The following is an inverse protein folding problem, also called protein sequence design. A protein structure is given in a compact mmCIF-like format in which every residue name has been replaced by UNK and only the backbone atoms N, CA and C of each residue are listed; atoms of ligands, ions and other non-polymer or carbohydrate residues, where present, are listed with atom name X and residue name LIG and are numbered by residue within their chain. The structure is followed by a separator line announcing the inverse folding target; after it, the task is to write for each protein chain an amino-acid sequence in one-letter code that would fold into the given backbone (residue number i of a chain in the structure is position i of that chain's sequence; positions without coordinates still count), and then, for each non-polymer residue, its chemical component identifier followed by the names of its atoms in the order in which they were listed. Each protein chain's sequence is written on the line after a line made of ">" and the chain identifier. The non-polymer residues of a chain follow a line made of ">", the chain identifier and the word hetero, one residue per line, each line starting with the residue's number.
data_IF_100932569673
#
_entry.id   IF_100932569673
#
_cell.length_a   1.000
_cell.length_b   1.000
_cell.length_c   1.000
_cell.angle_alpha   90.00
_cell.angle_beta   90.00
_cell.angle_gamma   90.00
#
_symmetry.space_group_name_H-M   'P 1'
#
loop_
_entity.id
_entity.type
_entity.pdbx_description
1 polymer ?
#
# COMPACT_ATOMS: atom_id res chain seq x y z
N UNK A 1 42.93 30.52 39.81
CA UNK A 1 43.61 29.66 38.45
C UNK A 1 42.34 29.75 37.52
N UNK A 2 42.57 30.47 36.38
CA UNK A 2 41.29 30.73 35.20
C UNK A 2 41.00 29.09 34.55
N UNK A 3 39.94 28.89 34.46
CA UNK A 3 39.72 27.75 33.45
C UNK A 3 38.78 28.52 31.70
N UNK A 4 39.17 27.10 31.13
CA UNK A 4 38.09 27.30 30.05
C UNK A 4 37.41 25.85 29.83
N UNK A 5 36.46 26.41 28.95
CA UNK A 5 35.41 25.47 28.92
C UNK A 5 35.71 24.48 27.28
N UNK A 6 36.23 23.48 27.59
CA UNK A 6 36.59 22.46 26.21
C UNK A 6 35.48 21.87 26.59
N UNK A 7 35.14 20.43 25.10
CA UNK A 7 34.55 19.72 25.00
C UNK A 7 34.84 18.09 24.50
N UNK A 8 34.64 17.42 25.87
CA UNK A 8 35.08 15.91 25.35
C UNK A 8 34.57 15.16 24.21
N UNK A 9 35.14 14.25 23.73
CA UNK A 9 34.71 13.16 22.97
C UNK A 9 34.87 11.77 23.13
N UNK A 10 34.10 11.14 23.31
CA UNK A 10 34.24 9.67 23.33
C UNK A 10 35.64 8.87 22.17
N UNK A 11 35.63 7.51 22.38
CA UNK A 11 36.83 6.61 21.61
C UNK A 11 36.15 6.76 20.11
N UNK A 12 35.09 7.21 19.69
CA UNK A 12 33.89 7.17 18.07
C UNK A 12 34.10 8.72 17.91
N UNK A 13 34.50 9.73 18.92
CA UNK A 13 34.48 10.98 18.57
C UNK A 13 32.91 11.77 18.72
N UNK A 14 32.58 10.89 19.44
CA UNK A 14 30.83 11.62 19.49
C UNK A 14 31.06 12.28 21.23
N UNK A 15 30.37 13.26 20.91
CA UNK A 15 30.55 14.54 22.03
C UNK A 15 30.04 13.63 23.80
N UNK A 16 30.56 13.71 24.40
CA UNK A 16 30.43 13.30 25.76
C UNK A 16 30.40 14.08 27.19
N UNK A 17 30.70 15.29 26.94
CA UNK A 17 30.25 16.36 27.74
C UNK A 17 31.25 17.61 27.66
N UNK A 18 30.91 18.63 28.37
CA UNK A 18 31.85 19.63 28.69
C UNK A 18 32.59 19.24 29.88
N UNK A 19 34.00 19.55 29.65
CA UNK A 19 35.34 19.43 30.80
C UNK A 19 35.97 21.33 30.94
N UNK A 20 36.48 20.94 31.83
CA UNK A 20 37.27 21.96 31.94
C UNK A 20 38.89 22.22 32.12
N UNK A 21 39.72 22.94 30.87
CA UNK A 21 40.86 22.99 30.90
C UNK A 21 41.27 24.41 32.01
N UNK A 22 42.15 24.03 33.06
CA UNK A 22 43.17 25.01 33.53
C UNK A 22 44.51 25.53 33.33
N UNK A 23 44.54 26.46 32.98
CA UNK A 23 46.06 27.65 32.80
C UNK A 23 46.85 27.08 33.58
N UNK A 24 47.79 26.66 32.69
CA UNK A 24 49.14 26.81 33.16
C UNK A 24 50.01 27.86 34.04
N UNK A 25 50.48 27.29 35.76
CA UNK A 25 50.92 28.00 36.41
C UNK A 25 52.08 28.49 36.10
N UNK A 26 52.84 28.51 35.35
CA UNK A 26 54.32 28.61 34.70
C UNK A 26 54.21 29.76 33.55
N UNK A 27 52.60 29.74 33.12
CA UNK A 27 52.70 30.48 31.38
C UNK A 27 51.42 30.69 31.46
N UNK A 28 51.11 32.58 32.01
CA UNK A 28 50.17 32.78 31.45
C UNK A 28 49.01 32.83 30.23
N UNK A 29 47.87 32.81 30.06
CA UNK A 29 47.32 32.20 28.99
C UNK A 29 47.36 31.20 28.47
N UNK A 30 48.48 30.15 28.31
CA UNK A 30 48.62 28.57 27.99
C UNK A 30 47.30 27.85 29.18
N UNK A 31 46.22 27.00 28.37
CA UNK A 31 45.36 25.88 29.13
C UNK A 31 45.78 24.93 28.29
N UNK A 32 45.80 23.98 29.84
CA UNK A 32 46.16 22.12 29.50
C UNK A 32 45.38 21.63 29.14
N UNK A 33 44.47 21.15 27.77
CA UNK A 33 43.68 20.71 27.56
C UNK A 33 44.17 18.95 27.52
N UNK A 34 42.79 18.69 28.46
CA UNK A 34 42.57 17.17 28.67
C UNK A 34 42.65 16.43 27.61
N UNK A 35 42.84 15.09 27.49
CA UNK A 35 43.57 14.00 26.43
C UNK A 35 41.42 14.00 25.89
N UNK A 36 41.50 14.06 24.73
CA UNK A 36 40.33 14.00 23.74
C UNK A 36 39.67 15.09 23.62
N UNK A 37 39.86 16.40 24.30
CA UNK A 37 38.96 17.45 24.39
C UNK A 37 39.36 18.25 23.06
N UNK A 38 38.24 18.82 22.47
CA UNK A 38 38.56 20.01 21.59
C UNK A 38 37.62 21.43 22.25
N UNK A 39 38.32 22.86 21.75
CA UNK A 39 38.00 23.87 22.06
C UNK A 39 36.71 24.57 21.45
N UNK A 40 36.37 24.10 20.19
CA UNK A 40 35.28 24.37 19.54
C UNK A 40 33.94 23.86 20.28
N UNK A 41 33.35 24.72 20.52
CA UNK A 41 31.93 24.03 20.71
C UNK A 41 31.01 23.68 20.14
N UNK A 42 30.57 22.27 20.29
CA UNK A 42 29.73 21.35 19.93
C UNK A 42 28.41 22.73 19.56
N UNK A 43 27.46 22.30 18.22
CA UNK A 43 26.11 22.71 17.73
C UNK A 43 25.67 22.35 19.03
N UNK A 44 24.28 23.43 18.99
CA UNK A 44 23.05 23.01 20.03
C UNK A 44 22.34 21.79 19.54
N UNK A 45 22.06 21.14 21.17
CA UNK A 45 21.37 19.63 21.06
C UNK A 45 20.21 19.69 19.83
N UNK A 46 19.71 18.85 19.16
CA UNK A 46 19.04 18.27 18.38
C UNK A 46 18.29 16.94 18.36
N UNK A 47 17.02 17.42 18.52
CA UNK A 47 16.47 16.10 19.11
C UNK A 47 16.52 15.00 18.06
N UNK A 48 16.89 13.74 18.46
CA UNK A 48 17.25 12.32 17.74
C UNK A 48 18.90 12.59 16.52
N UNK A 49 19.30 13.92 17.16
CA UNK A 49 21.30 13.74 16.63
C UNK A 49 21.81 13.54 17.86
N UNK A 50 23.47 13.56 17.08
CA UNK A 50 24.14 13.81 18.62
C UNK A 50 25.60 14.31 17.51
N UNK A 51 26.16 15.31 18.50
CA UNK A 51 27.78 16.36 17.66
C UNK A 51 28.49 14.46 17.18
N UNK A 52 29.13 14.94 16.21
CA UNK A 52 30.46 13.92 16.44
C UNK A 52 31.43 14.35 15.66
N UNK A 53 32.77 14.56 16.01
CA UNK A 53 33.80 15.67 15.79
C UNK A 53 34.62 14.75 14.23
N UNK A 54 34.67 15.66 13.07
CA UNK A 54 34.85 15.04 12.05
C UNK A 54 36.82 15.12 11.87
N UNK A 55 37.23 15.93 13.15
CA UNK A 55 38.35 16.40 12.92
C UNK A 55 39.22 17.55 12.76
N UNK A 56 37.99 18.81 12.47
CA UNK A 56 38.12 20.28 12.40
C UNK A 56 37.32 20.81 12.86
N UNK A 57 35.78 20.30 13.08
CA UNK A 57 34.59 20.43 13.52
C UNK A 57 33.66 19.73 13.87
N UNK A 58 32.33 20.15 14.39
CA UNK A 58 31.22 19.13 14.88
C UNK A 58 29.93 19.17 13.77
N UNK A 59 29.98 18.04 13.56
CA UNK A 59 29.09 17.71 12.17
C UNK A 59 27.87 17.01 13.60
N UNK A 60 26.67 17.36 13.33
CA UNK A 60 25.47 16.54 13.77
C UNK A 60 25.21 15.83 12.88
N UNK A 61 24.91 14.61 13.54
CA UNK A 61 24.82 13.04 12.88
C UNK A 61 23.44 12.60 13.27
N UNK A 62 22.34 11.30 12.61
CA UNK A 62 21.74 11.01 13.15
C UNK A 62 21.24 10.06 14.10
N UNK A 63 21.12 9.94 15.35
CA UNK A 63 21.64 9.02 16.14
C UNK A 63 20.20 7.85 16.95
N UNK A 64 20.25 6.62 16.19
CA UNK A 64 18.85 5.48 16.24
C UNK A 64 19.35 4.58 16.92
N UNK A 65 20.43 4.87 17.45
CA UNK A 65 21.06 3.90 18.99
C UNK A 65 19.72 3.08 20.01
N UNK A 66 20.00 1.92 20.12
CA UNK A 66 18.69 1.43 20.79
C UNK A 66 17.71 1.40 20.21
N UNK A 67 17.18 1.31 18.58
CA UNK A 67 16.14 1.50 18.06
C UNK A 67 16.62 0.37 17.45
N UNK A 68 14.79 -0.55 16.90
CA UNK A 68 15.58 -1.78 16.55
C UNK A 68 14.86 -1.44 15.01
N UNK A 69 15.63 -1.66 13.99
CA UNK A 69 15.68 -2.02 13.08
C UNK A 69 15.78 -3.17 11.83
N UNK A 70 15.86 -3.22 10.51
CA UNK A 70 15.66 -4.62 9.90
C UNK A 70 16.77 -4.43 8.97
N UNK A 71 17.64 -5.43 9.07
CA UNK A 71 18.81 -5.70 7.87
C UNK A 71 18.60 -7.07 7.49
N UNK A 72 18.51 -7.16 5.80
CA UNK A 72 17.84 -8.42 5.40
C UNK A 72 16.78 -9.42 6.01
N UNK A 73 15.98 -9.00 6.28
CA UNK A 73 14.38 -9.09 7.03
C UNK A 73 14.86 -9.57 8.70
N UNK A 74 16.00 -9.61 9.45
CA UNK A 74 16.55 -9.75 10.78
C UNK A 74 16.30 -8.96 11.38
N UNK A 75 15.72 -8.65 12.54
CA UNK A 75 15.90 -7.42 13.58
C UNK A 75 17.01 -7.38 13.99
N UNK A 76 17.92 -5.83 14.30
CA UNK A 76 19.16 -5.60 14.96
C UNK A 76 18.72 -4.72 15.70
N UNK A 77 19.24 -4.31 16.74
CA UNK A 77 19.55 -3.07 17.90
C UNK A 77 20.41 -2.19 17.43
N UNK A 78 20.56 -0.81 16.85
CA UNK A 78 21.45 -0.15 15.91
C UNK A 78 22.21 0.41 17.39
N UNK A 79 23.39 0.42 17.16
CA UNK A 79 24.47 0.32 18.27
C UNK A 79 25.56 1.60 17.31
N UNK A 80 25.46 2.23 16.62
CA UNK A 80 26.04 3.01 15.84
C UNK A 80 25.48 4.61 16.15
N UNK A 81 26.16 5.46 15.26
CA UNK A 81 25.58 6.86 15.00
C UNK A 81 25.47 6.98 13.70
N UNK A 82 24.74 8.13 12.73
CA UNK A 82 24.54 7.60 11.83
C UNK A 82 22.73 7.10 11.18
N UNK A 83 23.32 7.82 10.11
CA UNK A 83 21.50 6.79 9.25
C UNK A 83 21.44 5.56 9.23
N UNK A 84 20.52 4.92 9.93
CA UNK A 84 20.82 3.09 9.45
C UNK A 84 20.21 2.98 8.01
N UNK A 85 19.34 4.03 7.09
CA UNK A 85 19.45 3.79 6.11
C UNK A 85 20.37 3.39 4.71
N UNK A 86 21.39 4.35 5.15
CA UNK A 86 22.90 4.47 4.23
C UNK A 86 23.22 3.07 4.77
N UNK A 87 23.37 2.64 5.29
CA UNK A 87 23.38 0.97 5.84
C UNK A 87 22.33 -0.18 5.13
N UNK A 88 21.32 0.06 4.43
CA UNK A 88 20.69 -0.82 3.76
C UNK A 88 19.58 -1.52 4.86
N UNK A 89 19.92 -0.98 6.20
CA UNK A 89 18.73 -0.79 7.25
C UNK A 89 17.44 -0.16 6.66
N UNK A 90 16.46 -0.86 7.40
CA UNK A 90 14.84 -1.07 7.12
C UNK A 90 14.15 -0.49 8.05
N UNK A 91 13.51 0.85 8.69
CA UNK A 91 12.82 0.73 9.73
C UNK A 91 11.41 -0.32 10.16
N UNK A 92 11.15 -0.84 9.47
CA UNK A 92 10.08 -2.00 9.42
C UNK A 92 10.79 -3.52 8.74
N UNK A 93 10.12 -4.43 9.34
CA UNK A 93 10.06 -5.72 9.03
C UNK A 93 9.68 -6.05 7.24
N UNK A 94 11.23 -5.76 6.47
CA UNK A 94 10.28 -6.33 5.03
C UNK A 94 9.42 -8.17 4.91
N UNK A 95 8.82 -8.03 4.72
CA UNK A 95 8.13 -9.56 4.37
C UNK A 95 8.91 -10.08 3.46
N UNK A 96 9.05 -11.59 3.43
CA UNK A 96 10.24 -12.46 2.74
C UNK A 96 9.29 -12.64 1.17
N UNK A 97 9.55 -12.90 0.24
CA UNK A 97 8.98 -12.86 -0.98
C UNK A 97 8.36 -13.77 -1.09
N UNK A 98 8.56 -14.91 -0.51
CA UNK A 98 7.78 -16.27 -0.83
C UNK A 98 6.58 -16.23 0.24
N UNK A 99 6.33 -15.31 0.96
CA UNK A 99 5.50 -14.99 1.98
C UNK A 99 4.44 -14.14 1.16
N UNK A 100 4.82 -13.30 0.45
CA UNK A 100 3.97 -12.26 -0.40
C UNK A 100 3.43 -12.76 -1.64
N UNK A 101 3.97 -13.37 -2.46
CA UNK A 101 3.94 -14.37 -3.74
C UNK A 101 2.11 -15.05 -3.08
N UNK A 102 2.63 -15.85 -2.05
CA UNK A 102 1.39 -16.72 -1.70
C UNK A 102 -0.12 -16.18 -1.16
N UNK A 103 0.40 -14.99 -0.71
CA UNK A 103 -0.34 -14.14 -0.11
C UNK A 103 -1.32 -13.10 -0.96
N UNK A 104 -0.53 -13.08 -2.05
CA UNK A 104 -1.20 -12.46 -3.43
C UNK A 104 -1.98 -13.20 -4.31
N UNK A 105 -1.85 -14.62 -4.59
CA UNK A 105 -2.30 -15.57 -4.78
C UNK A 105 -3.85 -15.50 -4.08
N UNK A 106 -3.94 -15.94 -3.12
CA UNK A 106 -4.75 -16.09 -2.14
C UNK A 106 -5.96 -14.94 -1.86
N UNK A 107 -4.82 -13.29 -2.09
CA UNK A 107 -6.22 -12.54 -1.73
C UNK A 107 -6.78 -12.55 -3.57
N UNK A 108 -6.11 -12.78 -4.54
CA UNK A 108 -6.43 -12.17 -5.80
C UNK A 108 -8.10 -13.56 -6.38
N UNK A 109 -7.08 -14.91 -5.60
CA UNK A 109 -8.31 -15.90 -5.36
C UNK A 109 -9.49 -14.94 -4.66
N UNK A 110 -9.84 -14.31 -3.40
CA UNK A 110 -10.26 -13.75 -2.70
C UNK A 110 -11.45 -12.66 -3.86
N UNK A 111 -10.56 -12.08 -4.64
CA UNK A 111 -11.00 -10.75 -5.38
C UNK A 111 -11.92 -11.89 -6.01
N UNK A 112 -11.71 -12.74 -6.79
CA UNK A 112 -12.46 -12.95 -8.08
C UNK A 112 -13.41 -14.03 -7.68
N UNK A 113 -13.24 -14.76 -6.54
CA UNK A 113 -14.60 -14.91 -5.47
C UNK A 113 -15.49 -13.58 -5.47
N UNK A 114 -14.92 -12.88 -4.79
CA UNK A 114 -16.30 -11.56 -4.28
C UNK A 114 -16.69 -11.21 -5.15
N UNK A 115 -15.83 -10.91 -6.65
CA UNK A 115 -16.63 -10.26 -8.01
C UNK A 115 -17.67 -11.25 -8.29
N UNK A 116 -17.50 -12.47 -8.04
CA UNK A 116 -18.50 -13.82 -8.19
C UNK A 116 -19.80 -13.45 -7.59
N UNK A 117 -19.90 -13.31 -6.50
CA UNK A 117 -20.52 -13.63 -5.42
C UNK A 117 -21.33 -12.23 -5.66
N UNK A 118 -21.05 -11.28 -5.85
CA UNK A 118 -21.36 -9.28 -6.35
C UNK A 118 -22.02 -9.71 -7.61
N UNK A 119 -21.64 -10.74 -8.77
CA UNK A 119 -22.50 -10.43 -9.99
C UNK A 119 -24.03 -10.97 -9.82
N UNK A 120 -23.52 -11.88 -8.59
CA UNK A 120 -24.64 -12.57 -8.38
C UNK A 120 -26.17 -12.50 -7.57
N UNK A 121 -25.82 -11.08 -7.34
CA UNK A 121 -26.62 -9.98 -7.18
C UNK A 121 -27.72 -9.23 -7.88
N UNK A 122 -27.23 -9.47 -8.86
CA UNK A 122 -27.85 -9.05 -10.47
C UNK A 122 -28.29 -9.47 -10.96
N UNK A 123 -27.73 -10.93 -11.26
CA UNK A 123 -27.94 -12.02 -12.35
C UNK A 123 -28.15 -13.29 -11.31
N UNK A 124 -28.71 -14.25 -11.95
CA UNK A 124 -28.67 -15.35 -11.61
C UNK A 124 -27.82 -16.65 -12.26
N UNK A 125 -27.39 -17.31 -11.36
CA UNK A 125 -26.10 -18.18 -11.95
C UNK A 125 -26.26 -19.53 -12.80
N UNK A 126 -25.91 -19.62 -13.48
CA UNK A 126 -26.37 -21.15 -14.20
C UNK A 126 -25.96 -21.11 -15.54
N UNK A 127 -25.42 -22.36 -16.41
CA UNK A 127 -24.64 -22.29 -17.72
C UNK A 127 -26.64 -22.71 -18.43
N UNK A 128 -27.58 -23.36 -18.02
CA UNK A 128 -28.57 -23.42 -18.67
C UNK A 128 -29.58 -22.25 -18.78
N UNK A 129 -29.17 -21.29 -17.62
CA UNK A 129 -30.37 -20.35 -17.44
C UNK A 129 -29.38 -19.00 -18.45
N UNK A 130 -28.19 -19.30 -18.62
CA UNK A 130 -27.21 -18.03 -19.16
C UNK A 130 -28.00 -18.39 -20.79
N UNK A 131 -27.78 -19.32 -21.38
CA UNK A 131 -28.34 -19.88 -22.53
C UNK A 131 -29.89 -19.14 -22.87
N UNK A 132 -30.46 -19.32 -21.85
CA UNK A 132 -31.87 -19.32 -22.00
C UNK A 132 -32.43 -17.13 -21.96
N UNK A 133 -31.08 -16.40 -21.51
CA UNK A 133 -31.28 -15.30 -21.51
C UNK A 133 -30.39 -14.89 -22.44
N UNK A 134 -29.35 -15.36 -23.24
CA UNK A 134 -28.92 -15.27 -24.67
C UNK A 134 -29.65 -15.40 -25.80
N UNK A 135 -30.64 -16.48 -25.71
CA UNK A 135 -31.45 -16.41 -26.77
C UNK A 135 -32.75 -15.52 -26.78
N UNK A 136 -32.89 -15.15 -25.28
CA UNK A 136 -34.36 -14.27 -25.60
C UNK A 136 -33.74 -12.93 -25.59
N UNK A 137 -32.46 -12.46 -25.57
CA UNK A 137 -31.87 -11.30 -26.36
C UNK A 137 -31.90 -11.26 -27.21
N UNK A 138 -31.58 -12.31 -28.56
CA UNK A 138 -31.17 -12.55 -29.76
C UNK A 138 -32.87 -12.41 -30.36
N UNK A 139 -33.40 -12.67 -29.79
CA UNK A 139 -35.51 -12.80 -29.78
C UNK A 139 -35.50 -11.45 -29.66
N UNK A 140 -35.75 -10.91 -28.75
CA UNK A 140 -35.95 -9.53 -28.31
C UNK A 140 -35.33 -8.30 -29.41
N UNK A 141 -34.18 -8.58 -29.78
CA UNK A 141 -33.47 -7.21 -30.74
C UNK A 141 -33.75 -7.90 -31.98
N UNK A 142 -34.05 -9.26 -32.64
CA UNK A 142 -34.71 -9.49 -33.64
C UNK A 142 -36.12 -8.58 -33.77
N UNK A 143 -37.41 -9.49 -33.12
CA UNK A 143 -38.39 -8.82 -32.88
C UNK A 143 -38.60 -6.97 -32.88
N UNK A 144 -37.86 -5.72 -31.90
CA UNK A 144 -37.62 -4.68 -32.14
C UNK A 144 -37.24 -4.52 -33.39
N UNK A 145 -36.57 -5.19 -34.35
CA UNK A 145 -36.21 -4.76 -36.15
C UNK A 145 -37.44 -4.65 -36.70
N UNK A 146 -38.01 -6.19 -36.61
CA UNK A 146 -38.72 -6.85 -37.26
C UNK A 146 -40.23 -7.27 -36.14
N UNK A 147 -41.26 -6.23 -36.09
CA UNK A 147 -42.36 -6.25 -35.09
C UNK A 147 -43.71 -7.26 -35.56
N UNK A 148 -43.39 -7.70 -37.24
CA UNK A 148 -43.98 -8.55 -37.59
C UNK A 148 -43.93 -10.24 -37.62
N UNK A 149 -42.75 -10.65 -36.79
CA UNK A 149 -42.31 -11.70 -36.55
C UNK A 149 -43.67 -12.30 -35.66
N UNK A 150 -43.59 -13.35 -35.43
CA UNK A 150 -44.41 -14.73 -34.75
C UNK A 150 -44.01 -14.99 -33.60
N UNK A 151 -44.62 -15.70 -33.25
CA UNK A 151 -44.62 -16.76 -31.40
C UNK A 151 -43.99 -17.55 -32.11
N UNK A 152 -43.38 -18.82 -33.69
CA UNK A 152 -42.45 -19.49 -33.67
C UNK A 152 -41.41 -18.90 -34.10
N UNK A 153 -40.83 -17.98 -34.50
CA UNK A 153 -39.29 -16.96 -34.55
C UNK A 153 -39.23 -16.19 -33.54
N UNK A 154 -40.38 -16.01 -32.73
CA UNK A 154 -39.72 -15.59 -31.06
C UNK A 154 -40.56 -16.26 -29.90
N UNK A 155 -40.47 -17.47 -29.65
CA UNK A 155 -41.20 -17.67 -28.88
C UNK A 155 -40.80 -17.52 -27.31
N UNK A 156 -39.60 -16.90 -27.02
CA UNK A 156 -39.75 -16.46 -26.08
C UNK A 156 -39.94 -15.45 -25.28
N UNK A 157 -40.14 -14.40 -26.48
CA UNK A 157 -40.99 -13.31 -26.26
C UNK A 157 -42.41 -13.39 -26.32
N UNK A 158 -42.95 -14.58 -26.72
CA UNK A 158 -44.45 -14.17 -27.25
C UNK A 158 -44.88 -15.02 -25.54
N UNK A 159 -44.12 -15.93 -24.83
CA UNK A 159 -44.24 -16.70 -23.98
C UNK A 159 -44.56 -16.08 -22.69
N UNK A 160 -43.94 -14.89 -22.77
CA UNK A 160 -43.49 -14.04 -21.31
C UNK A 160 -45.17 -12.72 -21.57
N UNK A 161 -45.60 -12.53 -22.57
CA UNK A 161 -47.05 -12.01 -22.59
C UNK A 161 -47.84 -12.09 -21.65
N UNK A 162 -48.27 -10.99 -20.91
CA UNK A 162 -48.60 -11.39 -19.81
C UNK A 162 -47.99 -11.48 -17.98
N UNK A 163 -46.74 -11.81 -18.28
CA UNK A 163 -45.80 -11.59 -16.96
C UNK A 163 -44.94 -10.67 -16.89
N UNK A 164 -44.31 -10.60 -18.43
CA UNK A 164 -42.66 -9.48 -17.88
C UNK A 164 -43.29 -8.28 -18.96
N UNK A 165 -44.67 -8.48 -19.78
CA UNK A 165 -45.11 -7.26 -19.73
C UNK A 165 -46.59 -7.98 -21.42
N UNK A 166 -47.18 -6.66 -20.92
CA UNK A 166 -48.51 -6.73 -21.87
C UNK A 166 -48.69 -7.03 -23.00
N UNK A 167 -47.63 -6.93 -23.93
CA UNK A 167 -47.59 -6.98 -25.39
C UNK A 167 -45.90 -7.64 -25.58
N UNK A 168 -45.58 -8.50 -26.91
CA UNK A 168 -44.56 -8.56 -27.43
C UNK A 168 -43.49 -7.62 -27.19
N UNK A 169 -43.92 -6.42 -27.87
CA UNK A 169 -43.00 -4.96 -27.63
C UNK A 169 -42.71 -4.74 -26.66
N UNK A 170 -43.57 -4.84 -25.53
CA UNK A 170 -43.57 -4.65 -23.96
C UNK A 170 -42.47 -5.46 -23.27
N UNK A 171 -42.39 -6.98 -23.96
CA UNK A 171 -41.39 -8.11 -23.41
C UNK A 171 -40.10 -7.34 -23.76
N UNK A 172 -40.32 -7.20 -24.99
CA UNK A 172 -38.70 -6.91 -26.06
C UNK A 172 -37.96 -6.23 -25.28
N UNK A 173 -38.42 -4.88 -25.11
CA UNK A 173 -38.29 -3.75 -24.53
C UNK A 173 -37.49 -3.62 -23.43
N UNK A 174 -38.11 -4.56 -22.24
CA UNK A 174 -37.85 -5.14 -21.39
C UNK A 174 -36.81 -6.15 -21.24
N UNK A 175 -36.52 -7.01 -22.14
CA UNK A 175 -35.37 -7.82 -22.07
C UNK A 175 -34.17 -6.94 -22.48
N UNK A 176 -34.22 -6.42 -23.25
CA UNK A 176 -33.05 -5.26 -24.34
C UNK A 176 -32.67 -4.51 -23.16
N UNK A 177 -33.85 -3.60 -21.89
CA UNK A 177 -33.48 -2.56 -21.06
C UNK A 177 -32.62 -3.42 -20.03
N UNK A 178 -33.01 -4.69 -19.27
CA UNK A 178 -32.64 -5.37 -18.51
C UNK A 178 -31.04 -5.56 -18.90
N UNK A 179 -30.76 -6.37 -20.18
CA UNK A 179 -29.32 -6.77 -20.97
C UNK A 179 -28.61 -5.86 -20.58
N UNK A 180 -28.99 -4.51 -21.35
CA UNK A 180 -28.02 -2.73 -21.33
C UNK A 180 -28.22 -2.77 -19.80
N UNK A 181 -28.73 -2.51 -18.76
CA UNK A 181 -28.45 -2.49 -17.33
C UNK A 181 -27.33 -3.31 -16.89
N UNK A 182 -27.49 -4.37 -17.25
CA UNK A 182 -26.52 -5.43 -16.76
C UNK A 182 -25.16 -5.35 -17.69
N UNK A 183 -24.86 -4.93 -18.26
CA UNK A 183 -23.46 -4.68 -19.55
C UNK A 183 -22.83 -3.19 -18.62
N UNK A 184 -23.54 -2.35 -18.31
CA UNK A 184 -22.90 -1.19 -17.61
C UNK A 184 -22.63 -1.80 -16.07
N UNK A 185 -23.10 -2.54 -15.38
CA UNK A 185 -23.03 -3.33 -14.39
C UNK A 185 -21.39 -4.06 -14.09
N UNK A 186 -21.51 -4.83 -15.72
CA UNK A 186 -20.81 -6.44 -15.16
C UNK A 186 -19.37 -5.87 -15.81
N UNK A 187 -19.29 -3.99 -16.66
CA UNK A 187 -18.22 -3.74 -16.68
C UNK A 187 -17.34 -3.13 -15.34
N UNK A 188 -18.48 -2.04 -15.11
CA UNK A 188 -18.21 -1.84 -13.58
C UNK A 188 -17.10 -2.76 -12.74
N UNK A 189 -17.98 -3.89 -12.53
CA UNK A 189 -17.35 -4.98 -11.91
C UNK A 189 -15.84 -5.69 -12.25
N UNK A 190 -15.98 -5.80 -13.55
CA UNK A 190 -14.86 -6.41 -14.37
C UNK A 190 -13.29 -5.28 -13.84
N UNK A 191 -14.02 -4.44 -13.86
CA UNK A 191 -12.71 -2.80 -13.81
C UNK A 191 -12.54 -3.15 -12.31
N UNK A 192 -13.28 -2.94 -11.34
CA UNK A 192 -12.92 -3.15 -10.12
C UNK A 192 -12.22 -4.37 -9.50
N UNK A 193 -12.78 -5.56 -10.38
CA UNK A 193 -11.71 -6.62 -10.10
C UNK A 193 -9.93 -6.88 -10.77
N UNK A 194 -10.10 -6.58 -11.27
CA UNK A 194 -8.75 -6.20 -12.87
C UNK A 194 -8.04 -4.93 -11.91
N UNK A 195 -9.26 -3.63 -11.37
CA UNK A 195 -8.27 -2.59 -10.84
C UNK A 195 -7.51 -3.53 -9.25
N UNK A 196 -7.88 -3.97 -8.97
CA UNK A 196 -7.91 -4.62 -7.10
C UNK A 196 -6.81 -5.75 -7.37
N UNK A 197 -6.78 -6.27 -8.52
CA UNK A 197 -5.71 -7.39 -8.66
C UNK A 197 -3.70 -6.86 -9.35
N UNK A 198 -4.52 -5.56 -9.49
CA UNK A 198 -3.24 -4.57 -10.29
C UNK A 198 -2.79 -4.16 -8.90
N UNK A 199 -3.32 -2.92 -8.00
CA UNK A 199 -3.12 -2.96 -6.94
C UNK A 199 -2.87 -3.81 -6.17
N UNK A 200 -2.79 -5.41 -6.36
CA UNK A 200 -2.49 -6.49 -5.48
C UNK A 200 -1.01 -6.63 -5.88
N UNK A 201 -0.89 -6.81 -7.03
CA UNK A 201 0.82 -6.85 -7.56
C UNK A 201 1.51 -5.54 -7.23
N UNK A 202 1.43 -4.41 -6.70
CA UNK A 202 1.64 -3.61 -6.92
C UNK A 202 2.34 -3.05 -5.09
N UNK A 203 1.42 -4.00 -4.91
CA UNK A 203 1.48 -3.87 -3.03
C UNK A 203 2.99 -4.24 -2.13
N UNK A 204 3.71 -3.40 -1.56
CA UNK A 204 5.07 -4.01 -0.96
C UNK A 204 4.92 -5.05 0.21
N UNK A 205 3.95 -4.66 0.60
CA UNK A 205 3.37 -5.22 2.51
C UNK A 205 2.24 -5.87 2.28
N UNK A 206 2.29 -6.84 3.36
CA UNK A 206 0.97 -7.90 3.55
C UNK A 206 -0.39 -6.70 4.12
N UNK A 207 0.03 -5.99 4.93
CA UNK A 207 -0.83 -4.62 4.90
C UNK A 207 -1.59 -4.18 3.84
N UNK A 208 -0.83 -3.79 2.91
CA UNK A 208 -1.44 -3.40 1.42
C UNK A 208 -2.68 -4.28 0.46
N UNK A 209 -1.58 -5.55 0.53
CA UNK A 209 -2.14 -6.82 0.22
C UNK A 209 -3.83 -7.29 0.60
N UNK A 210 -3.78 -7.08 2.17
CA UNK A 210 -4.63 -7.76 2.41
C UNK A 210 -5.71 -6.67 2.71
N UNK A 211 -5.42 -4.82 2.29
CA UNK A 211 -6.60 -4.34 2.27
C UNK A 211 -7.51 -4.34 0.92
N UNK A 212 -7.06 -4.93 0.23
CA UNK A 212 -7.79 -5.13 -1.14
C UNK A 212 -9.02 -6.06 -1.04
N UNK A 213 -8.52 -7.21 -0.21
CA UNK A 213 -9.59 -8.50 0.46
C UNK A 213 -11.06 -7.42 0.88
N UNK A 214 -11.12 -6.42 1.29
CA UNK A 214 -11.57 -5.91 2.13
C UNK A 214 -12.50 -4.72 1.19
N UNK A 215 -11.96 -4.72 0.09
CA UNK A 215 -12.35 -3.83 -0.92
C UNK A 215 -14.26 -3.72 -0.90
N UNK A 216 -14.99 -2.21 -0.79
CA UNK A 216 -16.48 -2.61 -1.20
C UNK A 216 -17.01 -2.30 -2.59
N UNK A 217 -17.63 -3.02 -3.16
CA UNK A 217 -18.46 -3.42 -4.57
C UNK A 217 -19.18 -2.74 -4.98
N UNK A 218 -19.98 -2.01 -3.54
CA UNK A 218 -20.82 -0.90 -3.59
C UNK A 218 -20.77 0.72 -3.65
N UNK A 219 -19.13 1.02 -3.43
CA UNK A 219 -18.82 2.19 -3.33
C UNK A 219 -18.31 2.33 -4.48
#
# INVERSE_FOLDING_TARGET
>A
MATKTVYQRDADGVYAGAACAYESPLEPGVFHIPAGCVEIEPPAVVAGKVAVWSGDAWMLMADHRGEIWYLNGEAVTIDFVGDPMERDYNATRPSSPINLENLRAAVKASVDAAAEAYRLTYITGGSGQAMAYQQKLEEAKAYLADPSLTAAECPHIFAEIGITGETADAVAQVVVAMHAAWQIKSAEIEHKRLAAKAAIDAAETIAAINLMAKMDWDA
#
